data_IF_911494710389
#
_entry.id   IF_911494710389
#
_cell.length_a   1.000
_cell.length_b   1.000
_cell.length_c   1.000
_cell.angle_alpha   90.00
_cell.angle_beta   90.00
_cell.angle_gamma   90.00
#
_symmetry.space_group_name_H-M   'P 1'
#
loop_
_entity.id
_entity.type
_entity.pdbx_description
1 polymer ?
#
# COMPACT_ATOMS: atom_id res chain seq x y z
N UNK A 1 -1.30 27.27 39.24
CA UNK A 1 0.05 26.58 39.53
C UNK A 1 -0.15 25.51 38.31
N UNK A 2 1.15 24.68 37.79
CA UNK A 2 0.72 24.31 36.77
C UNK A 2 1.14 23.06 37.01
N UNK A 3 0.22 22.17 36.49
CA UNK A 3 0.43 20.28 36.45
C UNK A 3 1.18 20.27 35.74
N UNK A 4 2.60 19.78 36.57
CA UNK A 4 3.91 18.79 35.74
C UNK A 4 2.93 17.24 35.09
N UNK A 5 2.93 17.34 34.12
CA UNK A 5 2.80 16.03 33.20
C UNK A 5 4.19 15.05 33.29
N UNK A 6 4.00 14.73 34.72
CA UNK A 6 4.93 13.61 34.69
C UNK A 6 5.17 12.92 33.31
N UNK A 7 4.98 12.90 31.89
CA UNK A 7 5.35 11.98 31.01
C UNK A 7 6.57 11.28 31.75
N UNK A 8 6.67 10.05 32.20
CA UNK A 8 7.23 8.95 32.16
C UNK A 8 7.87 8.26 30.97
N UNK A 9 8.89 8.76 30.67
CA UNK A 9 10.06 8.27 29.70
C UNK A 9 10.54 6.87 30.34
N UNK A 10 9.65 6.40 29.63
CA UNK A 10 10.09 4.62 29.29
C UNK A 10 11.44 4.53 29.46
N UNK A 11 12.58 4.23 29.99
CA UNK A 11 13.39 3.84 30.29
C UNK A 11 13.54 2.91 28.89
N UNK A 12 14.54 3.68 27.74
CA UNK A 12 14.94 2.28 26.72
C UNK A 12 14.83 1.48 27.22
N UNK A 13 14.21 0.17 26.80
CA UNK A 13 13.87 -1.32 27.12
C UNK A 13 15.24 -1.84 26.62
N UNK A 14 16.07 -2.76 26.72
CA UNK A 14 16.70 -3.61 26.28
C UNK A 14 16.25 -4.96 25.77
N UNK A 15 16.25 -4.98 24.62
CA UNK A 15 16.16 -6.56 24.18
C UNK A 15 17.32 -7.10 24.87
N UNK A 16 16.81 -8.61 24.97
CA UNK A 16 17.50 -9.44 25.18
C UNK A 16 18.41 -9.77 24.27
N UNK A 17 19.38 -10.41 23.99
CA UNK A 17 20.20 -11.05 22.89
C UNK A 17 19.83 -11.62 21.54
N UNK A 18 18.59 -12.70 22.05
CA UNK A 18 18.24 -13.66 21.37
C UNK A 18 16.72 -12.40 20.89
N UNK A 19 16.36 -11.60 21.02
CA UNK A 19 14.90 -10.55 20.77
C UNK A 19 15.63 -9.68 20.38
N UNK A 20 16.73 -8.83 20.46
CA UNK A 20 17.45 -8.01 19.28
C UNK A 20 17.99 -8.72 18.03
N UNK A 21 18.11 -9.98 17.70
CA UNK A 21 18.47 -11.34 16.69
C UNK A 21 17.83 -11.40 16.05
N UNK A 22 16.05 -11.94 16.94
CA UNK A 22 15.15 -12.03 15.91
C UNK A 22 14.67 -10.67 15.38
N UNK A 23 14.87 -9.30 16.47
CA UNK A 23 14.34 -7.85 15.56
C UNK A 23 15.39 -7.57 14.71
N UNK A 24 16.42 -8.14 14.51
CA UNK A 24 17.13 -7.80 13.16
C UNK A 24 16.97 -8.41 11.91
N UNK A 25 17.05 -9.87 12.32
CA UNK A 25 15.93 -10.89 11.17
C UNK A 25 14.80 -10.67 10.14
N UNK A 26 13.85 -9.52 10.92
CA UNK A 26 12.45 -9.24 10.24
C UNK A 26 12.99 -8.31 9.79
N UNK A 27 13.71 -7.03 10.54
CA UNK A 27 14.31 -5.94 9.63
C UNK A 27 14.67 -6.30 8.56
N UNK A 28 15.86 -7.34 8.67
CA UNK A 28 16.39 -7.23 7.02
C UNK A 28 15.52 -8.14 6.12
N UNK A 29 14.65 -8.76 6.43
CA UNK A 29 13.57 -9.27 5.25
C UNK A 29 12.84 -8.02 5.52
N UNK A 30 11.94 -6.95 6.07
CA UNK A 30 11.31 -5.84 5.71
C UNK A 30 12.03 -5.14 4.69
N UNK A 31 13.42 -5.13 4.37
CA UNK A 31 14.63 -4.52 3.23
C UNK A 31 14.04 -4.66 2.37
N UNK A 32 14.00 -6.13 2.42
CA UNK A 32 13.94 -6.86 0.72
C UNK A 32 12.91 -6.46 0.11
N UNK A 33 12.81 -5.75 -0.84
CA UNK A 33 11.62 -5.62 -1.78
C UNK A 33 10.47 -7.08 -2.17
N UNK A 34 11.59 -7.93 -2.09
CA UNK A 34 10.66 -8.90 -2.15
C UNK A 34 9.99 -9.93 -1.78
N UNK A 35 10.18 -9.51 -0.46
CA UNK A 35 9.55 -10.03 0.61
C UNK A 35 7.78 -9.47 0.56
N UNK A 36 7.25 -10.66 0.71
CA UNK A 36 5.47 -10.33 1.02
C UNK A 36 5.14 -10.15 2.05
N UNK A 37 4.38 -9.06 2.45
CA UNK A 37 3.83 -8.71 4.22
C UNK A 37 2.62 -8.95 3.78
N UNK A 38 1.42 -9.98 4.68
CA UNK A 38 0.60 -10.38 4.46
C UNK A 38 -0.11 -9.99 5.68
N UNK A 39 -1.38 -9.10 6.22
CA UNK A 39 -2.22 -9.19 7.76
C UNK A 39 -3.19 -9.27 7.76
N UNK A 40 -3.54 -10.04 8.84
CA UNK A 40 -4.80 -10.73 8.93
C UNK A 40 -5.09 -9.87 10.69
N UNK A 41 -5.41 -8.72 10.41
CA UNK A 41 -5.78 -8.11 11.31
C UNK A 41 -6.89 -8.63 12.38
N UNK A 42 -7.70 -8.73 12.17
CA UNK A 42 -8.86 -9.36 13.26
C UNK A 42 -8.17 -10.75 13.76
N UNK A 43 -7.75 -11.72 12.93
CA UNK A 43 -6.79 -13.08 13.79
C UNK A 43 -5.84 -12.52 14.55
N UNK A 44 -5.33 -11.26 14.45
CA UNK A 44 -4.11 -11.06 14.63
C UNK A 44 -2.66 -11.76 14.27
N UNK A 45 -2.79 -12.07 13.13
CA UNK A 45 -1.63 -12.56 12.42
C UNK A 45 -0.94 -11.93 11.19
N UNK A 46 -0.07 -12.21 11.05
CA UNK A 46 1.03 -11.26 10.71
C UNK A 46 2.32 -12.25 9.88
N UNK A 47 2.35 -12.20 8.59
CA UNK A 47 2.71 -13.27 7.57
C UNK A 47 4.04 -12.23 7.22
N UNK A 48 5.81 -12.53 7.17
CA UNK A 48 6.45 -12.21 5.80
C UNK A 48 7.10 -13.41 5.38
N UNK A 49 6.85 -13.22 3.82
CA UNK A 49 7.16 -14.66 2.95
C UNK A 49 8.42 -14.04 2.21
N UNK A 50 9.32 -14.41 1.87
CA UNK A 50 10.14 -14.33 1.09
C UNK A 50 10.42 -15.44 0.38
N UNK A 51 10.25 -16.01 -0.92
CA UNK A 51 10.17 -16.94 -1.40
C UNK A 51 11.51 -17.13 -2.24
N UNK A 52 12.18 -16.40 -2.61
CA UNK A 52 13.85 -16.32 -3.14
C UNK A 52 14.68 -16.87 -1.88
N UNK A 53 14.46 -17.09 -0.74
CA UNK A 53 15.13 -17.37 0.34
C UNK A 53 14.74 -18.22 0.88
N UNK A 54 13.32 -18.73 0.38
CA UNK A 54 12.60 -19.89 1.89
C UNK A 54 12.36 -19.56 2.74
N UNK A 55 12.00 -18.34 3.28
CA UNK A 55 12.32 -18.32 4.50
C UNK A 55 10.90 -17.43 4.76
N UNK A 56 10.07 -17.48 5.73
CA UNK A 56 8.91 -17.11 6.49
C UNK A 56 8.86 -16.65 8.10
N UNK A 57 8.19 -15.42 7.96
CA UNK A 57 7.99 -15.06 9.81
C UNK A 57 6.24 -14.98 9.67
N UNK A 58 6.16 -15.62 10.79
CA UNK A 58 5.35 -15.46 11.20
C UNK A 58 4.41 -15.13 12.65
N UNK A 59 3.82 -13.95 12.68
CA UNK A 59 3.82 -13.56 14.19
C UNK A 59 2.18 -13.24 14.28
N UNK A 60 1.86 -14.23 15.59
CA UNK A 60 0.66 -14.39 15.96
C UNK A 60 0.51 -13.34 17.24
N UNK A 61 0.29 -11.97 16.80
CA UNK A 61 -0.02 -11.39 18.34
C UNK A 61 -1.19 -11.33 19.59
N UNK A 62 -2.01 -12.09 19.31
CA UNK A 62 -3.12 -12.71 20.74
C UNK A 62 -2.24 -13.46 21.49
N UNK A 63 -1.64 -14.53 20.83
CA UNK A 63 -0.16 -15.35 21.89
C UNK A 63 0.62 -15.20 22.09
N UNK A 64 1.48 -13.53 21.45
CA UNK A 64 2.37 -12.71 21.71
C UNK A 64 3.70 -14.57 20.99
N UNK A 65 3.70 -14.95 20.35
CA UNK A 65 4.07 -16.02 19.37
C UNK A 65 4.73 -15.14 18.02
N UNK A 66 6.35 -15.75 18.04
CA UNK A 66 6.94 -15.33 16.69
C UNK A 66 7.77 -16.97 16.09
N UNK A 67 7.16 -17.37 14.73
CA UNK A 67 7.35 -18.44 14.25
C UNK A 67 8.62 -17.78 13.50
N UNK A 68 9.49 -18.01 13.38
CA UNK A 68 10.49 -18.21 11.87
C UNK A 68 10.59 -19.67 11.27
N UNK A 69 10.18 -19.63 10.10
CA UNK A 69 10.09 -20.87 9.32
C UNK A 69 11.26 -20.78 8.04
N UNK A 70 12.13 -21.88 7.97
CA UNK A 70 13.13 -21.48 6.76
C UNK A 70 12.55 -23.07 5.96
N UNK A 71 12.68 -23.69 5.19
CA UNK A 71 12.23 -24.26 3.93
C UNK A 71 12.25 -25.60 4.64
N UNK A 72 12.70 -26.51 5.24
CA UNK A 72 12.40 -27.84 6.65
C UNK A 72 12.26 -27.27 7.72
N UNK A 73 12.60 -26.38 8.29
CA UNK A 73 13.11 -26.16 10.08
C UNK A 73 11.98 -24.94 10.48
N UNK A 74 11.17 -25.18 11.69
CA UNK A 74 10.77 -23.99 12.22
C UNK A 74 10.53 -24.14 13.55
N UNK A 75 10.83 -23.16 14.06
CA UNK A 75 11.20 -22.73 15.33
C UNK A 75 10.10 -21.52 15.86
N UNK A 76 9.21 -21.72 16.79
CA UNK A 76 8.09 -20.79 17.35
C UNK A 76 8.38 -20.66 19.11
N UNK A 77 8.40 -19.18 19.17
CA UNK A 77 8.59 -19.15 20.87
C UNK A 77 7.70 -18.12 21.15
N UNK A 78 7.29 -17.89 22.19
CA UNK A 78 6.90 -17.29 22.73
C UNK A 78 7.81 -15.59 23.69
N UNK A 79 7.11 -14.22 23.05
CA UNK A 79 8.26 -13.33 23.26
C UNK A 79 6.98 -12.29 25.14
N UNK A 80 8.06 -11.33 25.03
CA UNK A 80 7.03 -10.17 25.74
C UNK A 80 6.27 -9.56 25.33
N UNK A 81 5.52 -9.21 25.46
CA UNK A 81 4.05 -8.36 24.76
C UNK A 81 4.29 -7.09 23.81
N UNK A 82 5.43 -6.44 24.61
CA UNK A 82 6.16 -4.82 23.96
C UNK A 82 6.36 -5.25 23.25
N UNK A 83 7.48 -6.24 23.28
CA UNK A 83 8.65 -7.16 22.20
C UNK A 83 7.66 -7.16 20.32
N UNK A 84 7.33 -8.21 21.04
CA UNK A 84 6.30 -8.26 19.73
C UNK A 84 5.84 -7.38 19.31
N UNK A 85 4.85 -6.01 20.12
CA UNK A 85 4.03 -4.97 19.52
C UNK A 85 5.25 -3.90 19.08
N UNK A 86 6.26 -4.00 19.40
CA UNK A 86 7.41 -3.36 18.54
C UNK A 86 7.77 -3.73 17.15
N UNK A 87 7.95 -5.16 17.37
CA UNK A 87 7.88 -6.10 15.67
C UNK A 87 6.63 -5.74 14.86
N UNK A 88 5.11 -5.90 15.69
CA UNK A 88 4.45 -5.26 14.76
C UNK A 88 4.72 -4.13 14.51
N UNK A 89 5.09 -2.62 15.01
CA UNK A 89 4.77 -1.54 14.56
C UNK A 89 6.07 -1.54 13.23
N UNK A 90 7.13 -2.11 13.55
CA UNK A 90 7.78 -2.09 11.93
C UNK A 90 6.95 -2.20 10.98
N UNK A 91 6.94 -4.07 10.94
CA UNK A 91 5.78 -4.68 10.22
C UNK A 91 4.79 -3.36 9.53
N UNK A 92 4.12 -2.87 10.25
CA UNK A 92 2.89 -2.06 9.85
C UNK A 92 3.45 -0.85 9.21
N UNK A 93 4.95 -0.15 9.86
CA UNK A 93 4.85 1.10 8.86
C UNK A 93 5.39 0.53 7.72
N UNK A 94 6.55 -0.28 7.49
CA UNK A 94 7.00 -0.69 5.90
C UNK A 94 5.72 -0.71 5.41
N UNK A 95 4.85 -1.86 5.54
CA UNK A 95 3.42 -2.13 4.62
C UNK A 95 3.15 -0.80 4.19
N UNK A 96 2.54 0.29 5.14
CA UNK A 96 2.14 1.07 4.93
C UNK A 96 2.89 2.21 4.11
N UNK A 97 4.10 2.11 4.40
CA UNK A 97 5.34 2.59 3.31
C UNK A 97 5.39 1.97 2.11
N UNK A 98 5.47 1.08 1.43
CA UNK A 98 4.86 0.18 0.37
C UNK A 98 3.61 0.41 -0.17
N UNK A 99 2.85 0.78 0.52
CA UNK A 99 1.06 1.24 0.00
C UNK A 99 1.17 2.28 -0.35
N UNK A 100 1.93 3.46 0.27
CA UNK A 100 2.07 4.55 -0.61
C UNK A 100 2.89 5.16 -1.79
N UNK A 101 3.72 4.08 -1.88
CA UNK A 101 4.42 4.10 -3.09
C UNK A 101 3.77 3.78 -4.22
N UNK A 102 2.88 2.60 -3.89
CA UNK A 102 1.79 1.97 -4.72
C UNK A 102 0.90 3.22 -5.00
N UNK A 103 0.22 3.84 -4.09
CA UNK A 103 -1.20 4.62 -4.44
C UNK A 103 -0.54 6.23 -5.11
N UNK A 104 0.96 6.43 -5.05
CA UNK A 104 1.55 7.48 -6.19
C UNK A 104 1.40 7.23 -7.47
N UNK A 105 1.91 5.81 -7.85
CA UNK A 105 1.90 5.37 -9.14
C UNK A 105 0.32 5.44 -9.54
N UNK A 106 -1.01 4.76 -8.79
CA UNK A 106 -2.08 4.54 -9.26
C UNK A 106 -2.43 5.93 -9.42
N UNK A 107 -2.70 6.70 -8.67
CA UNK A 107 -2.78 8.19 -8.85
C UNK A 107 -2.71 8.73 -9.98
N UNK A 108 -1.09 8.98 -10.05
CA UNK A 108 -0.86 9.53 -11.27
C UNK A 108 -1.55 9.11 -12.77
N UNK A 109 -1.33 7.55 -12.53
CA UNK A 109 -2.18 6.85 -13.69
C UNK A 109 -3.32 7.33 -14.12
N UNK A 110 -4.59 7.11 -13.12
CA UNK A 110 -5.44 7.43 -12.78
C UNK A 110 -5.93 9.43 -13.24
N UNK A 111 -4.95 9.92 -13.20
CA UNK A 111 -5.16 11.65 -13.30
C UNK A 111 -4.71 11.77 -14.84
N UNK A 112 -3.54 10.95 -15.13
CA UNK A 112 -3.07 11.33 -16.85
C UNK A 112 -4.46 10.45 -17.67
N UNK A 113 -5.41 9.49 -17.37
CA UNK A 113 -6.41 8.77 -17.68
C UNK A 113 -7.48 9.68 -18.08
N UNK A 114 -7.62 10.45 -16.50
CA UNK A 114 -9.32 11.65 -16.55
C UNK A 114 -8.30 12.51 -17.87
N UNK A 115 -7.43 13.39 -17.80
CA UNK A 115 -6.82 14.59 -18.69
C UNK A 115 -7.22 13.85 -20.13
N UNK A 116 -6.91 12.66 -20.27
CA UNK A 116 -6.55 12.07 -21.85
C UNK A 116 -7.78 11.93 -21.92
N UNK A 117 -9.20 11.32 -21.48
CA UNK A 117 -10.68 11.31 -21.51
C UNK A 117 -11.05 12.77 -21.28
N UNK A 118 -10.72 13.86 -20.79
CA UNK A 118 -10.97 15.19 -20.66
C UNK A 118 -10.80 15.57 -22.30
N UNK A 119 -9.83 15.66 -22.78
CA UNK A 119 -9.46 16.09 -23.99
C UNK A 119 -10.09 15.84 -24.98
N UNK A 120 -9.97 14.18 -25.23
CA UNK A 120 -11.06 13.51 -26.34
C UNK A 120 -12.62 13.99 -25.96
N UNK A 121 -13.31 14.54 -24.91
CA UNK A 121 -14.41 15.05 -24.95
C UNK A 121 -14.40 16.31 -25.42
N UNK A 122 -13.89 17.64 -25.32
CA UNK A 122 -13.45 18.29 -26.14
C UNK A 122 -13.02 18.47 -27.18
N UNK A 123 -12.30 17.48 -27.69
CA UNK A 123 -12.19 17.70 -29.44
C UNK A 123 -13.72 16.87 -29.70
N UNK A 124 -14.25 15.37 -29.39
CA UNK A 124 -15.27 15.18 -29.82
C UNK A 124 -16.50 16.56 -30.24
N UNK A 125 -16.79 17.12 -29.03
CA UNK A 125 -17.79 18.35 -29.10
C UNK A 125 -17.30 19.19 -29.78
N UNK A 126 -16.31 19.70 -30.30
CA UNK A 126 -15.97 20.66 -31.04
C UNK A 126 -15.98 20.10 -32.49
N UNK A 127 -15.29 18.75 -33.02
CA UNK A 127 -16.39 18.18 -34.06
C UNK A 127 -17.49 17.92 -34.34
N UNK A 128 -18.26 17.90 -33.21
CA UNK A 128 -19.97 17.56 -33.68
C UNK A 128 -20.41 19.19 -33.61
N UNK A 129 -19.75 20.49 -32.99
CA UNK A 129 -19.95 21.97 -33.04
C UNK A 129 -20.01 22.11 -34.33
N UNK A 130 -18.50 21.62 -35.16
CA UNK A 130 -18.11 22.16 -36.65
C UNK A 130 -19.49 21.33 -38.20
N UNK A 131 -19.40 20.20 -37.21
CA UNK A 131 -20.13 19.79 -38.01
C UNK A 131 -21.90 19.79 -38.47
N UNK A 132 -22.36 21.10 -37.32
CA UNK A 132 -23.65 21.09 -37.12
C UNK A 132 -23.63 23.13 -38.11
N UNK A 133 -22.46 23.24 -37.50
CA UNK A 133 -22.10 24.89 -38.94
C UNK A 133 -21.67 24.55 -40.05
N UNK A 134 -22.06 23.92 -40.63
CA UNK A 134 -21.35 22.76 -41.93
C UNK A 134 -22.61 22.59 -42.49
N UNK A 135 -23.78 21.85 -41.75
CA UNK A 135 -24.80 21.55 -41.81
C UNK A 135 -25.69 22.74 -42.28
N UNK A 136 -25.52 23.83 -41.04
CA UNK A 136 -26.55 24.93 -41.35
C UNK A 136 -25.90 26.18 -42.47
N UNK A 137 -24.26 26.09 -43.01
CA UNK A 137 -23.78 26.63 -43.84
C UNK A 137 -24.24 26.50 -45.84
N UNK A 138 -24.93 25.04 -45.55
CA UNK A 138 -25.35 24.77 -47.16
C UNK A 138 -26.97 25.36 -47.58
N UNK A 139 -26.74 25.79 -48.51
CA UNK A 139 -28.28 26.52 -48.79
C UNK A 139 -29.66 24.98 -49.85
N UNK A 140 -30.15 24.84 -48.71
CA UNK A 140 -31.33 23.54 -49.26
C UNK A 140 -31.51 24.98 -50.93
N UNK A 141 -30.51 23.55 -51.59
CA UNK A 141 -31.51 24.10 -53.58
C UNK A 141 -33.00 23.63 -53.53
N UNK A 142 -34.00 24.45 -53.05
CA UNK A 142 -35.30 23.61 -53.40
C UNK A 142 -35.60 24.31 -54.82
N UNK A 143 -35.49 23.54 -55.60
CA UNK A 143 -35.21 23.47 -57.11
C UNK A 143 -37.22 22.90 -57.01
N UNK A 144 -37.81 24.41 -56.94
CA UNK A 144 -39.40 24.63 -57.56
C UNK A 144 -39.81 24.72 -58.75
N UNK A 145 -39.93 22.83 -59.49
CA UNK A 145 -40.10 22.96 -61.05
C UNK A 145 -41.84 23.58 -61.08
N UNK A 146 -41.67 24.18 -61.46
CA UNK A 146 -42.98 24.44 -62.19
C UNK A 146 -42.73 25.01 -63.83
N UNK A 147 -43.24 23.93 -64.65
CA UNK A 147 -43.90 24.37 -65.97
C UNK A 147 -43.85 22.96 -66.66
#
# INVERSE_FOLDING_TARGET
MFLSFNIFKRKPRVYSKIENHIYGIIIELLKVSSTDINVDELGGKYYLSNEEQHFKVTILSNDYVIRLTNTRDSVAEKYDKVFVEDVLRAVKEEKHRRMELVYDSINNSIEKMAERLHNALIESNELESQKIRHLQSNPIEDKIANS
#
